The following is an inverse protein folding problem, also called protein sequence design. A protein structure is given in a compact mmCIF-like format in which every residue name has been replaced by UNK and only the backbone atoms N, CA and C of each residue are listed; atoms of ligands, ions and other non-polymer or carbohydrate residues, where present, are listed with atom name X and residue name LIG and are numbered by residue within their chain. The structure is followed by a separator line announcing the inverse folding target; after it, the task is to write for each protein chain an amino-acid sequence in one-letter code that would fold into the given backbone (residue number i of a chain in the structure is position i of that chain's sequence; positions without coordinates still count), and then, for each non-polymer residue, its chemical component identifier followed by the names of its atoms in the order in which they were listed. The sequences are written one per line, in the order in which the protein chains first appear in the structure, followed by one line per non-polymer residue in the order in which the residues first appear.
data_IF_481729068975
#
_entry.id   IF_481729068975
#
_cell.length_a   1.000
_cell.length_b   1.000
_cell.length_c   1.000
_cell.angle_alpha   90.00
_cell.angle_beta   90.00
_cell.angle_gamma   90.00
#
_symmetry.space_group_name_H-M   'P 1'
#
loop_
_entity.id
_entity.type
_entity.pdbx_description
1 polymer ?
#
# COMPACT_ATOMS: atom_id res chain seq x y z
N UNK A 1 -30.67 8.05 16.06
CA UNK A 1 -29.13 8.16 16.20
C UNK A 1 -28.47 7.18 15.36
N UNK A 2 -28.74 5.67 15.92
CA UNK A 2 -27.65 4.35 15.78
C UNK A 2 -28.41 3.62 14.17
N UNK A 3 -29.72 3.87 14.41
CA UNK A 3 -30.36 3.24 13.19
C UNK A 3 -29.94 3.58 11.65
N UNK A 4 -29.83 5.16 11.85
CA UNK A 4 -29.83 6.21 10.64
C UNK A 4 -27.64 6.16 10.25
N UNK A 5 -26.96 6.00 11.57
CA UNK A 5 -25.62 5.98 11.16
C UNK A 5 -25.59 4.60 10.72
N UNK A 6 -26.52 3.37 10.97
CA UNK A 6 -26.57 1.98 10.34
C UNK A 6 -26.78 1.92 8.71
N UNK A 7 -27.96 2.72 8.81
CA UNK A 7 -27.97 2.80 7.26
C UNK A 7 -27.16 3.53 6.19
N UNK A 8 -26.80 4.85 7.13
CA UNK A 8 -25.27 5.84 6.42
C UNK A 8 -24.25 4.52 5.99
N UNK A 9 -23.74 3.71 7.28
CA UNK A 9 -23.22 2.39 6.54
C UNK A 9 -23.41 1.60 5.35
N UNK A 10 -24.96 1.25 5.49
CA UNK A 10 -25.41 0.53 4.65
C UNK A 10 -25.01 0.92 3.33
N UNK A 11 -25.23 2.38 2.96
CA UNK A 11 -25.50 3.07 1.56
C UNK A 11 -23.63 3.77 1.39
N UNK A 12 -22.75 3.66 2.23
CA UNK A 12 -21.36 4.02 2.07
C UNK A 12 -20.19 2.75 1.55
N UNK A 13 -20.79 2.09 1.32
CA UNK A 13 -19.43 1.00 1.40
C UNK A 13 -20.26 -0.30 0.45
N UNK A 14 -20.00 -0.01 -1.24
CA UNK A 14 -20.05 -1.21 -1.43
C UNK A 14 -19.08 -1.92 -1.62
N UNK A 15 -18.62 -2.99 -1.19
CA UNK A 15 -17.64 -3.71 -0.74
C UNK A 15 -17.21 -3.88 -2.68
N UNK A 16 -15.99 -3.83 -3.03
CA UNK A 16 -15.59 -3.99 -4.09
C UNK A 16 -14.69 -5.21 -3.68
N UNK A 17 -14.97 -6.50 -4.76
CA UNK A 17 -14.67 -7.59 -5.00
C UNK A 17 -13.16 -7.52 -5.34
N UNK A 18 -12.13 -7.86 -4.62
CA UNK A 18 -11.20 -7.36 -4.45
C UNK A 18 -10.53 -8.72 -4.16
N UNK A 19 -9.10 -8.92 -5.39
CA UNK A 19 -8.38 -10.59 -5.16
C UNK A 19 -7.97 -10.33 -3.78
N UNK A 20 -7.85 -11.49 -2.61
CA UNK A 20 -6.35 -11.22 -1.92
C UNK A 20 -5.36 -11.69 -2.38
N UNK A 21 -3.86 -11.18 -1.57
CA UNK A 21 -2.69 -10.71 -2.45
C UNK A 21 -1.74 -11.16 -1.26
N UNK A 22 -0.86 -12.03 -1.33
CA UNK A 22 0.46 -11.89 -0.24
C UNK A 22 0.92 -10.71 -0.05
N UNK A 23 0.72 -9.94 0.94
CA UNK A 23 1.49 -8.72 1.31
C UNK A 23 2.87 -8.78 2.73
N UNK A 24 3.76 -8.06 2.20
CA UNK A 24 4.66 -8.56 2.73
C UNK A 24 4.33 -8.00 4.21
N UNK A 25 3.24 -6.82 4.62
CA UNK A 25 3.42 -6.43 5.88
C UNK A 25 4.51 -4.99 6.18
N UNK A 26 5.73 -5.35 5.75
CA UNK A 26 6.83 -4.24 6.24
C UNK A 26 7.53 -3.89 5.31
N UNK A 27 7.57 -3.69 3.81
CA UNK A 27 8.06 -3.35 2.68
C UNK A 27 8.91 -2.02 2.99
N UNK A 28 10.05 -1.75 3.48
CA UNK A 28 10.78 -0.85 3.22
C UNK A 28 12.11 -2.09 3.40
N UNK A 29 13.45 -0.64 2.82
CA UNK A 29 14.58 -0.77 2.31
C UNK A 29 15.45 -1.54 2.92
N UNK A 30 15.51 -1.75 4.37
CA UNK A 30 15.83 -2.78 5.29
C UNK A 30 15.62 -3.99 5.08
N UNK A 31 14.29 -4.39 4.50
CA UNK A 31 14.46 -5.51 4.18
C UNK A 31 14.23 -6.47 3.02
N UNK A 32 14.88 -5.22 2.02
CA UNK A 32 15.22 -5.73 0.91
C UNK A 32 17.31 -6.09 0.51
N UNK A 33 17.54 -7.42 0.35
CA UNK A 33 18.44 -7.52 0.40
C UNK A 33 19.38 -7.41 -0.82
N UNK A 34 20.36 -6.70 -1.62
CA UNK A 34 20.83 -6.34 -2.75
C UNK A 34 22.10 -7.08 -3.00
N UNK A 35 22.80 -7.32 -4.21
CA UNK A 35 23.84 -7.57 -4.62
C UNK A 35 23.91 -6.52 -5.96
N UNK A 36 24.69 -5.81 -5.41
CA UNK A 36 24.82 -4.60 -6.50
C UNK A 36 23.46 -3.87 -6.78
N UNK A 37 23.20 -3.69 -8.09
CA UNK A 37 21.85 -3.38 -8.23
C UNK A 37 20.80 -3.86 -8.74
N UNK A 38 21.02 -5.67 -8.03
CA UNK A 38 20.16 -6.51 -8.57
C UNK A 38 19.86 -6.90 -6.83
N UNK A 39 18.03 -7.15 -6.94
CA UNK A 39 17.47 -7.33 -5.36
C UNK A 39 17.71 -8.80 -5.82
N UNK A 40 18.22 -9.55 -4.68
CA UNK A 40 18.50 -11.32 -4.01
C UNK A 40 17.01 -11.53 -3.23
N UNK A 41 16.87 -10.94 -2.44
CA UNK A 41 15.58 -11.43 -1.59
C UNK A 41 14.91 -10.72 -0.88
N UNK A 42 14.12 -10.69 -0.66
CA UNK A 42 12.95 -10.21 0.59
C UNK A 42 13.02 -10.87 1.62
N UNK A 43 13.51 -10.44 3.20
CA UNK A 43 13.98 -10.54 4.20
C UNK A 43 12.14 -10.31 5.05
N UNK A 44 12.13 -10.99 6.24
CA UNK A 44 11.55 -10.13 7.00
C UNK A 44 9.87 -10.36 7.16
N UNK A 45 9.04 -11.48 6.47
CA UNK A 45 7.63 -11.53 6.67
C UNK A 45 6.67 -11.91 7.65
N UNK A 46 7.55 -11.65 8.82
CA UNK A 46 6.69 -11.55 10.29
C UNK A 46 4.93 -11.17 10.42
N UNK A 47 5.12 -10.23 9.42
CA UNK A 47 4.06 -9.11 9.43
C UNK A 47 3.01 -9.34 8.25
N UNK A 48 3.37 -10.45 7.36
CA UNK A 48 2.74 -10.99 6.21
C UNK A 48 1.53 -11.30 6.10
N UNK A 49 0.75 -11.00 5.28
CA UNK A 49 -0.93 -11.64 5.32
C UNK A 49 -1.58 -11.61 4.09
N UNK A 50 -2.90 -12.09 4.04
CA UNK A 50 -3.64 -12.28 2.88
C UNK A 50 -4.26 -10.90 2.85
N UNK A 51 -4.32 -9.99 1.96
CA UNK A 51 -5.03 -8.78 2.18
C UNK A 51 -5.48 -7.96 0.69
N UNK A 52 -6.41 -7.32 0.46
CA UNK A 52 -7.59 -6.60 -0.64
C UNK A 52 -5.95 -6.40 -1.46
N UNK A 53 -5.98 -6.81 -2.61
CA UNK A 53 -5.18 -6.32 -3.71
C UNK A 53 -4.34 -4.08 -3.49
N UNK A 54 -5.24 -3.71 -2.88
CA UNK A 54 -5.13 -1.91 -2.42
C UNK A 54 -4.49 -1.70 -1.63
N UNK A 55 -4.24 -2.94 -0.33
CA UNK A 55 -3.31 -2.97 0.46
C UNK A 55 -1.90 -3.54 0.04
N UNK A 56 -1.24 -3.95 -0.86
CA UNK A 56 -0.43 -4.17 -1.72
C UNK A 56 0.78 -3.27 -1.73
N UNK A 57 0.49 -2.25 -2.01
CA UNK A 57 1.44 -0.48 -1.33
C UNK A 57 1.41 -0.17 -0.26
N UNK A 58 -0.01 -0.39 0.49
CA UNK A 58 -0.26 0.39 1.55
C UNK A 58 -1.04 1.79 1.24
N UNK A 59 -1.92 1.86 2.26
CA UNK A 59 -2.64 3.51 1.86
C UNK A 59 -1.69 4.53 2.68
N UNK A 60 -0.69 4.03 3.15
CA UNK A 60 -0.13 5.30 3.45
C UNK A 60 0.84 5.91 3.04
N UNK A 61 1.61 5.63 1.55
CA UNK A 61 2.54 6.02 0.95
C UNK A 61 3.30 5.28 0.74
N UNK A 62 4.46 5.75 -0.44
CA UNK A 62 5.82 5.44 0.07
C UNK A 62 6.67 6.80 0.96
N UNK A 63 7.58 6.19 1.54
CA UNK A 63 8.63 7.37 2.03
C UNK A 63 10.12 6.50 1.49
N UNK A 64 10.74 8.06 0.86
CA UNK A 64 12.23 7.44 1.11
C UNK A 64 13.37 8.52 1.22
N UNK A 65 12.60 9.35 2.33
CA UNK A 65 13.26 10.31 3.44
C UNK A 65 12.70 9.99 4.30
N UNK A 66 13.21 10.45 5.57
CA UNK A 66 12.89 10.33 6.99
C UNK A 66 12.31 11.90 6.79
N UNK A 67 10.49 12.06 7.51
CA UNK A 67 9.45 13.51 7.37
C UNK A 67 10.57 13.91 8.79
N UNK A 68 11.33 15.20 8.65
CA UNK A 68 11.70 15.76 9.84
C UNK A 68 11.44 17.51 9.47
N UNK A 69 10.96 17.50 7.96
CA UNK A 69 10.40 18.79 7.68
C UNK A 69 9.57 19.11 6.60
N UNK A 70 8.61 20.08 6.44
CA UNK A 70 7.80 20.33 5.49
C UNK A 70 8.29 20.07 3.62
N UNK A 71 9.52 20.08 3.59
CA UNK A 71 10.61 20.36 2.69
C UNK A 71 10.12 18.45 2.56
N UNK A 72 10.94 17.60 3.50
CA UNK A 72 10.52 16.09 3.61
C UNK A 72 9.91 15.46 3.07
N UNK A 73 7.95 16.23 4.05
CA UNK A 73 7.14 15.70 2.93
C UNK A 73 6.99 15.75 1.96
N UNK A 74 6.98 16.88 1.17
CA UNK A 74 6.56 17.32 -0.81
C UNK A 74 7.47 16.49 -1.04
N UNK A 75 9.01 16.39 -0.92
CA UNK A 75 9.44 15.30 -1.33
C UNK A 75 8.97 13.87 -1.33
N UNK A 76 9.07 13.26 -0.22
CA UNK A 76 7.88 11.76 -0.20
C UNK A 76 6.86 12.44 -0.92
N UNK A 77 6.04 13.10 -1.11
CA UNK A 77 4.76 13.66 -2.24
C UNK A 77 4.98 13.27 -3.38
N UNK A 78 6.37 14.14 -3.35
CA UNK A 78 6.86 14.29 -4.83
C UNK A 78 7.18 12.33 -5.73
N UNK A 79 7.58 11.59 -4.40
CA UNK A 79 8.35 10.23 -4.91
C UNK A 79 7.46 9.03 -5.05
N UNK A 80 6.48 9.35 -3.76
CA UNK A 80 4.90 8.16 -3.96
C UNK A 80 4.40 8.56 -4.95
N UNK A 81 3.90 9.72 -5.55
CA UNK A 81 3.51 9.93 -7.14
C UNK A 81 4.00 9.00 -8.12
N UNK A 82 5.35 9.20 -8.16
CA UNK A 82 6.31 8.36 -9.09
C UNK A 82 6.41 7.08 -9.04
N UNK A 83 6.64 6.77 -8.03
CA UNK A 83 6.84 5.16 -7.62
C UNK A 83 5.40 4.59 -8.18
N UNK A 84 4.52 5.46 -7.76
CA UNK A 84 2.99 4.51 -7.76
C UNK A 84 3.22 4.45 -9.09
N UNK A 85 3.24 5.59 -9.99
CA UNK A 85 3.30 5.58 -11.76
C UNK A 85 4.22 4.48 -12.25
N UNK A 86 5.40 4.13 -12.01
CA UNK A 86 5.92 3.03 -11.99
C UNK A 86 5.53 1.68 -11.80
N UNK A 87 5.08 1.61 -10.28
CA UNK A 87 4.56 0.33 -9.59
C UNK A 87 2.74 -0.19 -10.87
N UNK A 88 2.21 1.06 -11.45
CA UNK A 88 0.84 0.86 -12.67
C UNK A 88 1.53 0.78 -14.11
N UNK A 89 2.71 1.23 -14.39
CA UNK A 89 3.14 0.75 -15.32
C UNK A 89 3.73 -0.23 -15.84
N UNK A 90 4.19 -0.87 -14.74
CA UNK A 90 5.13 -2.25 -14.64
C UNK A 90 3.76 -2.90 -14.68
N UNK A 91 3.09 -3.07 -13.94
CA UNK A 91 1.54 -3.84 -14.14
C UNK A 91 0.86 -3.72 -15.20
N UNK A 92 0.85 -2.60 -16.20
CA UNK A 92 0.21 -2.85 -17.41
C UNK A 92 1.49 -3.98 -18.59
N UNK A 93 2.66 -3.37 -17.91
CA UNK A 93 3.86 -4.18 -19.47
C UNK A 93 3.30 -5.69 -18.88
N UNK A 94 2.91 -6.26 -17.83
CA UNK A 94 2.98 -7.43 -17.42
C UNK A 94 1.61 -8.00 -17.71
N UNK A 95 0.66 -7.41 -18.24
CA UNK A 95 -0.81 -7.50 -19.20
C UNK A 95 -1.90 -7.53 -17.94
N UNK A 96 -1.88 -6.85 -16.63
CA UNK A 96 -2.72 -7.01 -15.40
C UNK A 96 -4.19 -5.78 -16.27
N UNK A 97 -4.92 -6.12 -15.95
CA UNK A 97 -6.76 -5.59 -16.48
C UNK A 97 -6.36 -3.95 -15.69
N UNK A 98 -7.06 -3.46 -16.44
CA UNK A 98 -6.91 -1.92 -16.07
C UNK A 98 -7.70 -1.76 -14.41
N UNK A 99 -8.76 -2.25 -14.20
CA UNK A 99 -9.09 -2.76 -13.02
C UNK A 99 -8.41 -3.12 -12.11
N UNK A 100 -7.18 -4.43 -12.21
CA UNK A 100 -6.29 -4.82 -11.55
C UNK A 100 -5.98 -3.67 -10.90
N UNK A 101 -5.35 -2.87 -12.16
CA UNK A 101 -3.98 -1.66 -12.14
C UNK A 101 -4.80 -0.45 -11.41
N UNK A 102 -5.68 -0.27 -11.34
CA UNK A 102 -6.81 1.12 -10.51
C UNK A 102 -6.70 0.47 -8.71
N UNK A 103 -7.04 -0.64 -9.03
CA UNK A 103 -7.06 -1.47 -7.60
C UNK A 103 -5.60 -0.91 -6.46
N UNK A 104 -4.93 -1.44 -7.74
CA UNK A 104 -3.08 -1.89 -6.63
C UNK A 104 -2.44 -0.19 -6.71
N UNK A 105 -2.93 0.64 -7.39
CA UNK A 105 -2.46 2.19 -7.14
C UNK A 105 -3.46 3.02 -6.74
N UNK A 106 -4.64 2.45 -5.92
CA UNK A 106 -5.57 3.22 -5.34
C UNK A 106 -4.89 3.46 -3.87
N UNK A 107 -5.97 4.34 -3.31
CA UNK A 107 -5.46 5.07 -1.58
C UNK A 107 -5.58 3.31 -1.22
N UNK A 108 -6.05 2.57 -1.18
CA UNK A 108 -6.42 1.25 -0.38
C UNK A 108 -7.34 2.15 0.83
N UNK A 109 -7.51 1.20 1.84
CA UNK A 109 -8.26 1.70 3.33
C UNK A 109 -7.46 1.98 4.19
N UNK A 110 -7.69 3.26 4.17
CA UNK A 110 -6.56 4.07 5.29
C UNK A 110 -6.66 3.66 6.71
N UNK A 111 -7.59 3.14 7.37
CA UNK A 111 -8.43 2.53 8.41
C UNK A 111 -7.44 1.10 8.55
N UNK A 112 -7.30 0.20 7.47
CA UNK A 112 -6.41 -1.08 7.37
C UNK A 112 -5.34 -0.52 7.17
N UNK A 113 -4.70 0.06 6.37
CA UNK A 113 -3.23 0.96 6.44
C UNK A 113 -2.89 0.85 7.87
N UNK A 114 -3.37 2.44 8.87
CA UNK A 114 -3.08 2.89 10.09
C UNK A 114 -3.18 1.30 11.09
N UNK A 115 -4.29 0.41 11.16
CA UNK A 115 -3.95 -0.73 12.10
C UNK A 115 -2.77 -1.47 12.01
N UNK A 116 -2.64 -1.94 10.49
CA UNK A 116 -1.05 -2.81 10.58
C UNK A 116 0.00 -2.25 10.88
N UNK A 117 0.13 -0.59 11.08
CA UNK A 117 1.28 0.25 11.41
C UNK A 117 1.31 0.12 12.59
N UNK A 118 -0.06 -0.04 13.61
CA UNK A 118 -0.04 0.08 15.34
C UNK A 118 0.67 -1.57 15.47
N UNK A 119 0.10 -2.05 14.95
CA UNK A 119 0.83 -3.77 15.21
C UNK A 119 2.37 -4.02 14.97
N UNK A 120 3.06 -2.82 14.79
CA UNK A 120 4.81 -2.69 14.63
C UNK A 120 5.27 -2.46 16.55
N UNK A 121 6.05 -3.65 16.48
CA UNK A 121 6.24 -3.07 17.95
C UNK A 121 7.26 -2.10 18.11
N UNK A 122 6.96 -1.33 19.02
CA UNK A 122 7.80 0.28 19.29
C UNK A 122 9.07 0.05 20.03
#
# INVERSE_FOLDING_TARGET
QLRAKREQLATSFVAVDEPFVLVHGDFNGWNIMMQGSKVRAVLDWEFSGAYPLSELVGGVGIDVLEVIDDDSEEENSKWNRRIMAMVGETARQRGWTEKEVEMLVGDGDPVVGYARMEMFPT
#
